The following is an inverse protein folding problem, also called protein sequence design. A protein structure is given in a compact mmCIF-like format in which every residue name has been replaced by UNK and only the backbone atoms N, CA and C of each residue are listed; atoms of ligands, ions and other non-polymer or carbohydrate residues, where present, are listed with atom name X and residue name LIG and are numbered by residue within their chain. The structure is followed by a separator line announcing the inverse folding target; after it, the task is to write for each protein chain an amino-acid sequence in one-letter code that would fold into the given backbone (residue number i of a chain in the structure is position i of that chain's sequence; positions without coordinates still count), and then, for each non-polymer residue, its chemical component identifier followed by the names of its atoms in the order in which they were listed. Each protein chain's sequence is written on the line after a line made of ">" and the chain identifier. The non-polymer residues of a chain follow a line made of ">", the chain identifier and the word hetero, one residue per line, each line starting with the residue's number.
data_IF_800155776259
#
_entry.id   IF_800155776259
#
_cell.length_a   1.000
_cell.length_b   1.000
_cell.length_c   1.000
_cell.angle_alpha   90.00
_cell.angle_beta   90.00
_cell.angle_gamma   90.00
#
_symmetry.space_group_name_H-M   'P 1'
#
loop_
_entity.id
_entity.type
_entity.pdbx_description
1 polymer ?
#
# COMPACT_ATOMS: atom_id res chain seq x y z
N UNK A 1 50.90 -26.37 40.98
CA UNK A 1 52.24 -27.30 41.45
C UNK A 1 51.88 -28.74 41.41
N UNK A 2 52.46 -28.85 40.50
CA UNK A 2 53.23 -30.70 40.73
C UNK A 2 52.08 -31.59 40.86
N UNK A 3 51.04 -32.10 40.38
CA UNK A 3 51.75 -33.68 39.37
C UNK A 3 51.70 -34.97 40.20
N UNK A 4 50.79 -35.79 39.18
CA UNK A 4 51.25 -37.32 39.34
C UNK A 4 49.81 -38.25 38.98
N UNK A 5 49.69 -38.76 37.44
CA UNK A 5 50.60 -39.78 37.54
C UNK A 5 49.70 -41.10 37.52
N UNK A 6 48.64 -41.60 36.59
CA UNK A 6 48.93 -42.73 36.10
C UNK A 6 49.59 -43.98 37.11
N UNK A 7 48.27 -45.20 36.30
CA UNK A 7 48.61 -46.07 35.59
C UNK A 7 47.64 -47.16 35.67
N UNK A 8 46.79 -47.50 34.85
CA UNK A 8 46.98 -48.98 34.12
C UNK A 8 46.65 -50.40 35.34
N UNK A 9 45.61 -50.61 35.05
CA UNK A 9 45.32 -52.22 34.69
C UNK A 9 43.53 -52.31 34.38
N UNK A 10 43.54 -53.86 33.76
CA UNK A 10 41.78 -54.10 33.57
C UNK A 10 42.43 -55.99 33.37
N UNK A 11 41.58 -56.76 33.47
CA UNK A 11 40.08 -56.98 33.82
C UNK A 11 39.83 -58.08 34.59
N UNK A 12 38.61 -58.38 34.76
CA UNK A 12 38.61 -59.68 35.91
C UNK A 12 37.24 -59.63 36.62
N UNK A 13 36.00 -59.89 36.06
CA UNK A 13 34.76 -60.78 36.78
C UNK A 13 34.05 -60.15 37.95
N UNK A 14 33.37 -59.90 38.16
CA UNK A 14 32.13 -60.59 38.91
C UNK A 14 30.30 -59.07 38.79
N UNK A 15 29.34 -59.95 38.53
CA UNK A 15 27.94 -58.99 39.19
C UNK A 15 27.07 -58.74 38.40
N UNK A 16 26.45 -60.07 38.27
CA UNK A 16 24.83 -59.93 37.69
C UNK A 16 24.05 -59.44 38.35
N UNK A 17 23.47 -58.01 38.60
CA UNK A 17 22.57 -57.75 39.29
C UNK A 17 22.08 -56.02 38.78
N UNK A 18 21.45 -55.74 38.03
CA UNK A 18 20.70 -54.60 37.73
C UNK A 18 20.11 -54.59 36.25
N UNK A 19 19.15 -54.50 35.76
CA UNK A 19 18.32 -54.97 34.90
C UNK A 19 16.57 -55.09 34.39
N UNK A 20 16.25 -55.21 35.71
CA UNK A 20 15.24 -55.69 35.44
C UNK A 20 14.48 -54.21 35.84
N UNK A 21 14.50 -53.66 36.69
CA UNK A 21 13.67 -52.68 36.98
C UNK A 21 13.90 -51.26 36.21
N UNK A 22 14.62 -50.91 35.20
CA UNK A 22 14.28 -50.22 34.33
C UNK A 22 13.53 -50.13 33.12
N UNK A 23 12.86 -51.50 32.60
CA UNK A 23 12.07 -51.55 31.57
C UNK A 23 11.32 -51.66 32.07
N UNK A 24 10.64 -51.61 33.13
CA UNK A 24 8.97 -50.80 33.61
C UNK A 24 8.85 -49.90 33.50
N UNK A 25 9.24 -49.06 33.92
CA UNK A 25 9.34 -47.39 33.55
C UNK A 25 9.52 -46.91 31.85
N UNK A 26 10.28 -47.70 31.00
CA UNK A 26 10.32 -47.19 29.81
C UNK A 26 9.00 -47.31 29.38
N UNK A 27 8.52 -48.50 29.32
CA UNK A 27 7.15 -49.15 28.94
C UNK A 27 6.22 -47.79 29.01
N UNK A 28 5.98 -47.67 30.33
CA UNK A 28 4.64 -47.09 31.03
C UNK A 28 4.91 -45.52 30.35
N UNK A 29 5.98 -44.83 30.39
CA UNK A 29 6.41 -43.38 30.33
C UNK A 29 6.18 -43.77 28.23
N UNK A 30 6.56 -44.72 27.52
CA UNK A 30 6.31 -45.16 26.42
C UNK A 30 4.97 -44.66 25.74
N UNK A 31 4.21 -45.19 26.69
CA UNK A 31 2.60 -45.45 26.68
C UNK A 31 1.84 -44.27 27.37
N UNK A 32 2.64 -43.74 27.63
CA UNK A 32 1.91 -42.46 28.19
C UNK A 32 2.36 -41.45 27.15
N UNK A 33 3.71 -40.91 26.64
CA UNK A 33 3.73 -40.64 25.40
C UNK A 33 2.69 -40.84 24.33
N UNK A 34 2.87 -42.20 24.13
CA UNK A 34 1.91 -42.43 22.67
C UNK A 34 0.01 -41.94 23.03
N UNK A 35 0.14 -42.15 24.04
CA UNK A 35 -0.98 -41.89 24.74
C UNK A 35 -1.62 -40.26 24.33
N UNK A 36 -0.67 -39.19 24.88
CA UNK A 36 -0.82 -37.89 24.80
C UNK A 36 -0.66 -37.51 23.54
N UNK A 37 -0.19 -38.33 22.14
CA UNK A 37 0.02 -38.32 21.11
C UNK A 37 -1.35 -38.39 20.29
N UNK A 38 -2.11 -39.84 20.82
CA UNK A 38 -3.09 -40.28 20.27
C UNK A 38 -4.39 -39.34 20.56
N UNK A 39 -4.10 -38.55 21.63
CA UNK A 39 -5.14 -37.51 22.24
C UNK A 39 -5.19 -36.20 21.50
N UNK A 40 -3.73 -35.87 21.14
CA UNK A 40 -3.33 -34.99 20.45
C UNK A 40 -4.10 -34.83 18.77
N UNK A 41 -3.63 -36.25 18.11
CA UNK A 41 -3.99 -36.63 17.04
C UNK A 41 -5.34 -36.79 16.83
N UNK A 42 -6.17 -37.44 17.74
CA UNK A 42 -7.60 -36.88 18.03
C UNK A 42 -8.21 -35.73 18.07
N UNK A 43 -7.37 -34.65 18.65
CA UNK A 43 -8.47 -33.32 19.03
C UNK A 43 -7.75 -32.61 17.69
N UNK A 44 -7.07 -32.80 16.67
CA UNK A 44 -6.17 -32.27 15.63
C UNK A 44 -7.64 -32.90 14.36
N UNK A 45 -8.16 -34.15 14.21
CA UNK A 45 -8.55 -35.08 13.11
C UNK A 45 -10.33 -34.19 13.88
N UNK A 46 -10.31 -33.89 15.24
CA UNK A 46 -11.69 -33.62 15.52
C UNK A 46 -12.30 -31.85 15.17
N UNK A 47 -10.94 -31.23 15.12
CA UNK A 47 -10.78 -30.21 14.67
C UNK A 47 -11.15 -29.68 13.17
N UNK A 48 -10.72 -30.78 12.51
CA UNK A 48 -10.36 -31.00 11.47
C UNK A 48 -11.47 -31.43 10.20
N UNK A 49 -12.04 -32.15 11.08
CA UNK A 49 -13.46 -32.74 10.65
C UNK A 49 -14.53 -31.26 11.10
N UNK A 50 -14.58 -30.61 11.76
CA UNK A 50 -15.58 -29.68 12.46
C UNK A 50 -15.28 -28.47 11.36
N UNK A 51 -14.28 -28.22 10.85
CA UNK A 51 -13.60 -27.60 9.73
C UNK A 51 -14.35 -28.11 8.64
N UNK A 52 -13.95 -29.25 8.02
CA UNK A 52 -14.75 -29.47 6.72
C UNK A 52 -16.48 -29.78 6.97
N UNK A 53 -16.92 -29.63 8.01
CA UNK A 53 -18.04 -29.23 7.93
C UNK A 53 -18.46 -27.99 7.75
N UNK A 54 -18.02 -27.12 8.63
CA UNK A 54 -18.35 -25.87 8.34
C UNK A 54 -17.77 -25.30 7.25
N UNK A 55 -16.90 -25.68 6.68
CA UNK A 55 -16.63 -25.29 4.89
C UNK A 55 -17.41 -26.02 4.12
N UNK A 56 -18.36 -27.25 4.79
CA UNK A 56 -19.80 -27.20 3.70
C UNK A 56 -20.70 -26.46 4.00
N UNK A 57 -21.18 -25.97 5.07
CA UNK A 57 -22.10 -25.12 5.19
C UNK A 57 -21.45 -23.81 4.97
N UNK A 58 -20.39 -23.22 4.76
CA UNK A 58 -19.53 -22.36 4.40
C UNK A 58 -19.90 -21.99 2.28
N UNK A 59 -20.09 -23.51 2.13
CA UNK A 59 -20.43 -23.70 0.76
C UNK A 59 -21.72 -23.91 0.43
N UNK A 60 -22.38 -23.89 1.22
CA UNK A 60 -24.58 -23.58 1.06
C UNK A 60 -24.27 -22.36 1.38
N UNK A 61 -23.81 -21.80 2.16
CA UNK A 61 -24.39 -20.07 2.05
C UNK A 61 -23.14 -19.15 1.19
N UNK A 62 -24.03 -19.05 0.14
CA UNK A 62 -23.49 -18.43 -1.07
C UNK A 62 -22.72 -17.37 -0.79
N UNK A 63 -21.94 -16.41 -1.70
CA UNK A 63 -21.19 -15.46 -1.16
C UNK A 63 -21.69 -14.36 -0.79
N UNK A 64 -20.84 -13.84 0.23
CA UNK A 64 -21.62 -12.61 1.46
C UNK A 64 -21.77 -11.40 0.38
N UNK A 65 -22.58 -10.72 1.04
CA UNK A 65 -22.78 -9.55 -0.01
C UNK A 65 -21.78 -8.33 0.21
N UNK A 66 -21.59 -7.98 -1.66
CA UNK A 66 -20.62 -7.26 -1.38
C UNK A 66 -20.83 -5.93 -0.79
N UNK A 67 -22.32 -5.26 -0.34
CA UNK A 67 -22.51 -3.97 -0.92
C UNK A 67 -22.74 -3.52 0.96
N UNK A 68 -22.12 -4.56 1.63
CA UNK A 68 -21.73 -3.82 3.25
C UNK A 68 -20.02 -3.61 3.61
N UNK A 69 -19.32 -3.99 2.80
CA UNK A 69 -17.89 -3.72 2.80
C UNK A 69 -17.45 -2.74 2.16
N UNK A 70 -18.40 -2.62 0.99
CA UNK A 70 -18.23 -1.34 -0.36
C UNK A 70 -18.33 0.03 0.44
N UNK A 71 -19.04 0.26 1.38
CA UNK A 71 -19.03 2.15 1.84
C UNK A 71 -17.58 2.07 2.79
N UNK A 72 -17.24 0.97 3.60
CA UNK A 72 -15.85 1.38 3.87
C UNK A 72 -14.79 1.08 2.82
N UNK A 73 -14.46 0.68 2.24
CA UNK A 73 -13.52 0.60 1.09
C UNK A 73 -13.42 1.90 -0.02
N UNK A 74 -14.97 2.94 -0.15
CA UNK A 74 -15.74 3.92 -0.70
C UNK A 74 -14.22 4.61 0.42
N UNK A 75 -14.89 4.89 1.77
CA UNK A 75 -13.77 5.48 2.63
C UNK A 75 -12.53 5.43 2.67
N UNK A 76 -12.03 4.45 2.84
CA UNK A 76 -10.30 3.56 2.87
C UNK A 76 -9.74 4.23 1.45
N UNK A 77 -10.98 4.51 -0.01
CA UNK A 77 -10.03 5.18 -1.31
C UNK A 77 -9.88 6.45 -1.15
N UNK A 78 -10.61 7.40 -0.15
CA UNK A 78 -10.28 8.76 -0.20
C UNK A 78 -8.51 9.12 0.21
N UNK A 79 -8.30 8.45 1.01
CA UNK A 79 -6.61 8.06 0.97
C UNK A 79 -6.03 8.20 -0.38
N UNK A 80 -6.37 7.49 -1.33
CA UNK A 80 -5.42 7.03 -1.89
C UNK A 80 -6.37 8.53 -3.59
N UNK A 81 -7.22 8.68 -3.46
CA UNK A 81 -7.98 10.34 -3.76
C UNK A 81 -6.92 11.11 -3.47
N UNK A 82 -6.45 11.41 -2.28
CA UNK A 82 -5.80 12.62 -1.76
C UNK A 82 -4.08 12.63 -2.10
N UNK A 83 -4.10 10.84 -2.11
CA UNK A 83 -2.25 11.25 -2.88
C UNK A 83 -2.38 10.96 -4.22
N UNK A 84 -3.60 10.63 -5.03
CA UNK A 84 -3.33 11.27 -6.51
C UNK A 84 -3.91 12.77 -6.42
N UNK A 85 -4.64 13.42 -5.64
CA UNK A 85 -4.39 15.31 -5.77
C UNK A 85 -3.34 15.67 -5.36
N UNK A 86 -2.68 15.06 -4.25
CA UNK A 86 -1.31 15.97 -3.92
C UNK A 86 -0.02 15.92 -4.99
N UNK A 87 0.18 14.90 -5.91
CA UNK A 87 0.58 14.47 -6.84
C UNK A 87 0.43 15.67 -8.00
N UNK A 88 -0.90 16.11 -8.30
CA UNK A 88 -1.13 16.63 -9.69
C UNK A 88 -1.25 18.32 -9.71
N UNK A 89 -1.67 18.50 -8.13
CA UNK A 89 -1.92 19.75 -7.55
C UNK A 89 -0.76 20.77 -7.82
N UNK A 90 0.77 20.39 -7.63
CA UNK A 90 2.12 20.76 -8.01
C UNK A 90 1.96 21.33 -9.10
N UNK A 91 1.76 20.39 -10.35
CA UNK A 91 2.14 20.53 -11.86
C UNK A 91 1.31 21.98 -12.07
N UNK A 92 0.37 22.26 -11.58
CA UNK A 92 -0.78 23.69 -11.81
C UNK A 92 0.16 24.70 -10.95
N UNK A 93 -0.20 24.44 -10.15
CA UNK A 93 0.36 25.62 -8.89
C UNK A 93 2.00 26.31 -9.01
N UNK A 94 2.82 25.13 -9.75
CA UNK A 94 4.14 25.57 -8.72
C UNK A 94 4.83 27.22 -9.64
N UNK A 95 4.39 27.05 -10.74
CA UNK A 95 5.04 28.46 -11.21
C UNK A 95 4.41 29.60 -10.85
N UNK A 96 3.19 29.50 -9.82
CA UNK A 96 1.99 30.73 -9.75
C UNK A 96 2.74 30.84 -7.88
N UNK A 97 3.22 29.80 -7.51
CA UNK A 97 3.61 29.81 -6.22
C UNK A 97 5.31 30.56 -6.35
N UNK A 98 5.94 29.89 -7.08
CA UNK A 98 7.73 30.41 -7.74
C UNK A 98 7.45 32.06 -7.62
N UNK A 99 6.41 32.45 -7.96
CA UNK A 99 5.72 33.72 -8.09
C UNK A 99 5.79 34.62 -7.06
N UNK A 100 4.30 34.12 -6.46
CA UNK A 100 4.47 34.78 -5.19
C UNK A 100 5.08 34.75 -3.55
N UNK A 101 5.98 33.72 -3.99
CA UNK A 101 7.14 33.78 -2.96
C UNK A 101 8.34 34.23 -3.19
N UNK A 102 8.30 35.05 -4.40
CA UNK A 102 9.75 35.55 -4.97
C UNK A 102 11.14 34.43 -5.08
N UNK A 103 10.67 33.38 -5.22
CA UNK A 103 12.00 31.99 -5.73
C UNK A 103 12.01 31.71 -7.01
N UNK A 104 11.26 32.92 -8.57
CA UNK A 104 10.86 32.05 -9.69
C UNK A 104 12.18 32.73 -9.98
N UNK A 105 12.56 31.44 -10.74
CA UNK A 105 14.19 31.08 -12.05
C UNK A 105 14.97 30.46 -10.86
N UNK A 106 14.69 30.10 -9.59
CA UNK A 106 15.77 29.30 -8.38
C UNK A 106 14.79 28.04 -8.86
N UNK A 107 15.54 26.62 -10.42
CA UNK A 107 14.85 25.53 -10.35
C UNK A 107 15.44 24.55 -9.05
N UNK A 108 16.45 24.93 -8.19
CA UNK A 108 16.52 24.24 -7.26
C UNK A 108 15.81 24.32 -5.75
N UNK A 109 15.15 25.43 -6.08
CA UNK A 109 14.30 25.83 -4.59
C UNK A 109 13.22 25.21 -5.46
N UNK A 110 12.55 25.21 -6.55
CA UNK A 110 11.15 24.53 -6.96
C UNK A 110 11.03 22.88 -7.11
N UNK A 111 12.27 22.99 -7.53
CA UNK A 111 12.91 21.35 -7.26
C UNK A 111 12.41 20.29 -5.79
N UNK A 112 12.93 21.56 -4.91
CA UNK A 112 13.26 21.75 -3.51
C UNK A 112 11.41 21.20 -2.84
N UNK A 113 10.45 22.38 -3.61
CA UNK A 113 9.05 22.03 -2.82
C UNK A 113 8.44 20.76 -3.72
N UNK A 114 9.22 20.06 -5.05
CA UNK A 114 8.46 18.94 -5.32
C UNK A 114 8.60 17.85 -4.18
N UNK A 115 10.46 17.75 -4.15
CA UNK A 115 10.93 16.60 -3.39
C UNK A 115 10.52 16.39 -2.38
N UNK A 116 10.72 17.28 -1.34
CA UNK A 116 10.42 17.89 0.65
C UNK A 116 9.16 16.34 0.57
N UNK A 117 8.15 16.57 -0.25
CA UNK A 117 6.82 15.90 -0.29
C UNK A 117 6.81 14.63 -0.55
N UNK A 118 8.03 14.12 -1.22
CA UNK A 118 8.32 12.86 -1.31
C UNK A 118 9.34 12.49 -0.58
N UNK A 119 9.87 12.92 0.28
CA UNK A 119 11.16 12.83 1.43
C UNK A 119 10.13 12.51 2.71
N UNK A 120 9.10 13.72 2.82
CA UNK A 120 8.16 12.99 3.57
C UNK A 120 7.03 12.21 3.89
N UNK A 121 6.89 11.38 2.39
CA UNK A 121 6.49 10.30 1.91
C UNK A 121 7.04 9.44 2.22
N UNK A 122 8.74 9.15 1.67
CA UNK A 122 9.55 7.92 2.34
C UNK A 122 9.58 7.65 3.95
N UNK A 123 9.50 8.54 4.73
CA UNK A 123 9.15 8.45 6.10
C UNK A 123 7.71 7.87 6.65
N UNK A 124 6.46 8.58 5.82
CA UNK A 124 5.16 8.27 6.13
C UNK A 124 5.33 6.57 5.77
N UNK A 125 5.52 6.10 4.78
CA UNK A 125 5.54 4.84 4.20
C UNK A 125 6.22 3.98 5.50
N UNK A 126 7.74 4.54 5.89
CA UNK A 126 8.97 3.80 6.98
C UNK A 126 7.55 3.06 8.25
N UNK A 127 7.11 4.51 8.66
CA UNK A 127 6.45 3.94 9.81
C UNK A 127 5.19 3.59 9.38
N UNK A 128 4.76 3.44 8.61
CA UNK A 128 3.17 2.64 8.30
C UNK A 128 2.54 1.45 8.79
N UNK A 129 3.42 0.87 8.52
CA UNK A 129 3.53 -0.60 9.20
C UNK A 129 3.16 -0.73 10.58
N UNK A 130 4.39 0.16 11.13
CA UNK A 130 4.52 -0.04 13.36
C UNK A 130 3.12 0.94 13.36
N UNK A 131 2.91 1.75 12.95
CA UNK A 131 1.38 2.62 13.07
C UNK A 131 0.30 1.71 13.17
N UNK A 132 0.14 1.07 12.08
CA UNK A 132 -1.02 0.43 11.99
C UNK A 132 -1.33 -1.36 13.15
N UNK A 133 -0.12 -1.64 13.25
CA UNK A 133 0.38 -3.13 13.69
C UNK A 133 -0.23 -2.39 15.83
N UNK A 134 0.41 -0.92 16.17
CA UNK A 134 -0.17 -0.45 17.49
C UNK A 134 -0.96 0.16 17.90
N UNK A 135 -1.68 0.98 16.34
CA UNK A 135 -3.12 1.69 16.97
C UNK A 135 -4.40 1.30 16.16
N UNK A 136 -4.39 0.34 15.03
CA UNK A 136 -4.83 -0.27 13.90
C UNK A 136 -5.05 0.72 13.05
N UNK A 137 -6.19 0.06 12.19
CA UNK A 137 -6.42 1.04 10.67
C UNK A 137 -7.11 2.20 10.96
N UNK A 138 -7.89 2.43 11.99
CA UNK A 138 -8.86 3.32 12.15
C UNK A 138 -8.19 4.40 12.44
N UNK A 139 -6.82 4.65 13.58
CA UNK A 139 -5.84 5.81 13.83
C UNK A 139 -5.42 5.73 12.75
N UNK A 140 -4.90 4.82 12.04
CA UNK A 140 -3.80 4.87 11.48
C UNK A 140 -4.08 5.58 10.46
N UNK A 141 -5.37 5.71 9.85
CA UNK A 141 -5.80 6.73 8.59
C UNK A 141 -5.84 8.02 9.38
N UNK A 142 -6.66 8.16 10.87
CA UNK A 142 -6.96 9.61 10.82
C UNK A 142 -5.62 10.41 11.41
N UNK A 143 -4.19 9.26 11.92
CA UNK A 143 -2.79 10.08 11.90
C UNK A 143 -2.42 10.01 10.24
N UNK A 144 -2.97 9.43 9.05
CA UNK A 144 -2.50 9.75 7.67
C UNK A 144 -3.26 11.32 7.50
N UNK A 145 -4.36 11.34 8.22
CA UNK A 145 -5.12 12.54 7.26
C UNK A 145 -4.63 14.07 8.46
N UNK A 146 -4.67 14.08 9.50
CA UNK A 146 -4.14 14.79 10.26
C UNK A 146 -3.03 15.93 9.84
N UNK A 147 -1.61 15.02 9.13
CA UNK A 147 -0.37 15.83 8.74
C UNK A 147 -0.63 16.42 7.39
N UNK A 148 -2.00 16.10 6.59
CA UNK A 148 -2.48 16.63 5.37
C UNK A 148 -3.09 17.81 5.69
N UNK A 149 -4.09 17.44 6.59
CA UNK A 149 -5.04 18.97 7.22
C UNK A 149 -3.93 19.81 7.58
N UNK A 150 -2.78 19.73 8.34
CA UNK A 150 -2.32 20.20 8.60
C UNK A 150 -1.14 21.34 7.93
N UNK A 151 -0.44 20.05 6.86
CA UNK A 151 0.33 20.72 6.10
C UNK A 151 -0.58 21.28 4.78
N UNK A 152 -1.88 20.79 4.40
CA UNK A 152 -2.50 21.81 3.37
C UNK A 152 -2.68 23.41 3.77
N UNK A 153 -3.54 23.30 5.19
CA UNK A 153 -3.28 24.50 5.56
C UNK A 153 -2.17 25.37 5.49
N UNK A 154 -0.93 24.53 6.14
CA UNK A 154 0.07 25.77 6.21
C UNK A 154 1.08 26.28 4.69
N UNK A 155 0.54 24.86 3.54
CA UNK A 155 0.57 25.34 2.32
C UNK A 155 -0.02 26.30 2.00
N UNK A 156 -1.66 26.33 2.31
CA UNK A 156 -2.23 27.59 1.55
C UNK A 156 -1.67 28.83 2.39
N UNK A 157 -1.55 28.93 3.88
CA UNK A 157 -0.75 30.22 4.24
C UNK A 157 0.28 30.38 4.34
N UNK A 158 1.30 29.91 3.44
CA UNK A 158 2.37 30.11 3.44
C UNK A 158 2.60 31.38 2.85
N UNK A 159 3.38 32.26 3.79
CA UNK A 159 3.95 33.79 2.90
C UNK A 159 5.71 33.66 2.52
N UNK A 160 6.59 32.53 3.08
CA UNK A 160 8.23 32.35 2.32
C UNK A 160 8.12 30.86 2.08
N UNK A 161 9.24 30.66 1.63
CA UNK A 161 9.71 29.51 0.89
C UNK A 161 9.31 28.02 1.87
N UNK A 162 9.85 28.64 3.19
CA UNK A 162 10.26 27.60 4.55
C UNK A 162 9.08 27.14 5.26
N UNK A 163 8.09 28.08 5.20
CA UNK A 163 6.64 27.42 5.23
C UNK A 163 5.99 27.00 4.40
N UNK A 164 6.47 26.59 2.90
CA UNK A 164 5.99 26.35 2.16
C UNK A 164 6.33 24.83 2.04
N UNK A 165 7.66 24.49 1.89
CA UNK A 165 8.74 23.28 2.64
C UNK A 165 8.09 22.50 3.48
N UNK A 166 7.77 23.02 5.21
CA UNK A 166 7.28 22.79 5.95
C UNK A 166 5.66 21.95 5.95
N UNK A 167 5.31 22.55 4.87
CA UNK A 167 3.81 22.50 4.44
C UNK A 167 3.86 20.82 4.47
N UNK A 168 4.55 21.23 2.87
CA UNK A 168 4.58 19.81 2.06
C UNK A 168 5.20 18.90 2.96
N UNK A 169 6.18 19.01 3.35
CA UNK A 169 7.27 17.69 4.20
C UNK A 169 5.86 17.53 5.09
N UNK A 170 4.60 17.82 5.69
CA UNK A 170 3.64 17.10 6.56
C UNK A 170 2.78 16.96 5.79
N UNK A 171 2.60 17.00 4.63
CA UNK A 171 1.31 16.55 3.24
C UNK A 171 2.03 15.36 3.07
N UNK A 172 3.45 15.21 2.76
CA UNK A 172 4.52 14.17 2.44
C UNK A 172 4.10 13.12 3.45
N UNK A 173 3.99 13.15 4.78
CA UNK A 173 3.77 11.54 5.68
C UNK A 173 2.38 11.50 5.56
N UNK A 174 1.64 12.16 5.26
CA UNK A 174 0.23 11.76 5.64
C UNK A 174 0.35 11.06 3.97
N UNK A 175 0.62 11.76 2.81
CA UNK A 175 0.52 10.69 1.58
C UNK A 175 1.20 9.55 1.62
N UNK A 176 2.55 10.00 2.32
CA UNK A 176 3.29 8.37 2.48
C UNK A 176 2.88 6.94 3.40
N UNK A 177 1.15 7.51 4.25
CA UNK A 177 0.82 6.55 4.89
C UNK A 177 -0.18 5.88 4.02
N UNK A 178 -1.02 6.99 3.25
CA UNK A 178 -2.51 6.67 2.54
C UNK A 178 -2.30 5.10 2.00
N UNK A 179 -1.58 5.34 0.57
CA UNK A 179 -1.79 4.09 -0.60
C UNK A 179 -1.70 2.82 0.58
N UNK A 180 -0.10 2.72 1.86
CA UNK A 180 -0.12 1.49 2.04
C UNK A 180 -0.89 1.07 2.92
N UNK A 181 -1.77 2.15 3.82
CA UNK A 181 -3.05 1.62 5.00
C UNK A 181 -4.12 1.12 3.72
N UNK A 182 -4.51 2.09 2.92
CA UNK A 182 -5.53 1.79 1.94
C UNK A 182 -5.73 0.20 1.16
N UNK A 183 -4.00 0.23 0.23
CA UNK A 183 -4.43 -1.87 0.22
C UNK A 183 -4.51 -2.58 1.55
N UNK A 184 -3.51 -2.18 2.14
CA UNK A 184 -3.93 -3.16 3.58
C UNK A 184 -5.85 -3.71 3.83
N UNK A 185 -5.77 -2.39 4.41
CA UNK A 185 -7.27 -2.28 4.74
C UNK A 185 -8.14 -3.36 4.31
N UNK A 186 -8.10 -2.38 2.46
CA UNK A 186 -8.94 -3.19 1.38
C UNK A 186 -8.66 -4.74 1.47
N UNK A 187 -7.45 -5.41 1.84
CA UNK A 187 -7.11 -6.48 1.28
C UNK A 187 -7.43 -7.76 3.19
N UNK A 188 -7.66 -6.95 3.47
CA UNK A 188 -8.07 -7.48 5.26
C UNK A 188 -9.52 -7.19 5.56
N UNK A 189 -10.36 -6.05 4.74
CA UNK A 189 -11.83 -5.64 4.93
C UNK A 189 -12.77 -6.54 3.91
N UNK A 190 -11.94 -6.92 2.71
CA UNK A 190 -12.68 -7.36 1.41
C UNK A 190 -12.87 -8.64 1.13
N UNK A 191 -13.95 -9.14 0.65
CA UNK A 191 -14.56 -10.93 0.42
C UNK A 191 -13.14 -11.14 -0.16
N UNK A 192 -12.98 -12.38 -0.43
CA UNK A 192 -11.81 -13.33 -1.38
C UNK A 192 -12.20 -13.04 -2.67
N UNK A 193 -13.76 -13.22 -2.94
CA UNK A 193 -13.98 -13.19 -4.37
C UNK A 193 -13.92 -11.77 -4.91
N UNK A 194 -13.98 -10.46 -4.34
CA UNK A 194 -13.95 -9.26 -4.65
C UNK A 194 -13.18 -8.34 -4.43
N UNK A 195 -11.97 -8.95 -3.89
CA UNK A 195 -10.47 -8.10 -2.89
C UNK A 195 -9.69 -8.03 -4.33
N UNK A 196 -9.80 -8.36 -6.03
CA UNK A 196 -9.15 -8.16 -6.61
C UNK A 196 -9.96 -7.02 -7.31
N UNK A 197 -10.67 -6.43 -7.51
CA UNK A 197 -11.58 -5.68 -7.86
C UNK A 197 -11.58 -3.99 -6.57
N UNK A 198 -11.70 -4.55 -5.93
CA UNK A 198 -11.52 -3.33 -4.61
C UNK A 198 -10.36 -3.12 -4.28
N UNK A 199 -9.10 -3.72 -4.51
CA UNK A 199 -7.21 -3.58 -5.35
C UNK A 199 -7.87 -2.17 -6.23
N UNK A 200 -8.63 -2.49 -6.96
CA UNK A 200 -8.47 -1.53 -8.28
C UNK A 200 -9.03 0.07 -8.43
N UNK A 201 -10.07 -0.11 -6.97
CA UNK A 201 -10.81 0.81 -6.81
C UNK A 201 -9.63 2.18 -6.12
N UNK A 202 -9.17 1.89 -5.30
CA UNK A 202 -8.29 2.55 -5.16
C UNK A 202 -7.20 3.29 -5.90
N UNK A 203 -6.58 2.60 -7.01
CA UNK A 203 -5.83 2.64 -7.94
C UNK A 203 -7.03 3.75 -8.87
N UNK A 204 -8.54 3.91 -8.96
CA UNK A 204 -8.81 4.54 -9.90
C UNK A 204 -9.54 5.79 -8.98
N UNK A 205 -9.67 5.64 -7.43
CA UNK A 205 -9.63 6.43 -7.02
C UNK A 205 -8.27 7.73 -6.84
N UNK A 206 -7.09 7.47 -7.32
CA UNK A 206 -5.78 7.67 -7.27
C UNK A 206 -5.91 8.86 -8.72
N UNK A 207 -6.37 8.02 -9.22
CA UNK A 207 -6.18 8.53 -10.93
C UNK A 207 -7.51 9.58 -10.74
N UNK A 208 -8.50 9.36 -9.92
CA UNK A 208 -9.49 10.52 -10.00
C UNK A 208 -8.64 11.59 -9.50
N UNK A 209 -8.17 11.73 -8.25
CA UNK A 209 -7.34 12.21 -7.60
C UNK A 209 -6.89 13.25 -8.40
N UNK A 210 -5.65 12.65 -9.46
CA UNK A 210 -4.79 13.56 -9.81
C UNK A 210 -5.82 14.21 -11.32
N UNK A 211 -6.71 13.67 -11.69
CA UNK A 211 -7.03 14.52 -12.18
C UNK A 211 -8.18 15.40 -12.05
N UNK A 212 -8.94 15.32 -10.83
CA UNK A 212 -9.34 16.28 -9.85
C UNK A 212 -9.05 17.84 -9.64
N UNK A 213 -7.25 17.59 -9.33
CA UNK A 213 -6.39 18.50 -8.93
C UNK A 213 -5.95 19.29 -10.38
N UNK A 214 -5.83 18.73 -11.59
CA UNK A 214 -5.48 19.37 -12.41
C UNK A 214 -6.42 20.00 -13.02
N UNK A 215 -8.18 19.58 -13.14
CA UNK A 215 -9.07 20.62 -13.19
C UNK A 215 -9.76 21.74 -12.01
N UNK A 216 -8.94 21.53 -10.97
CA UNK A 216 -9.23 22.39 -9.90
C UNK A 216 -7.87 23.49 -9.91
N UNK A 217 -6.41 23.07 -10.46
CA UNK A 217 -5.43 23.84 -10.67
C UNK A 217 -5.40 24.62 -11.88
N UNK A 218 -6.70 24.86 -12.92
CA UNK A 218 -6.90 25.59 -13.83
C UNK A 218 -6.59 27.13 -13.69
N UNK A 219 -7.49 27.43 -12.55
CA UNK A 219 -7.52 29.23 -12.30
C UNK A 219 -6.38 29.55 -11.98
N UNK A 220 -5.23 28.61 -11.55
CA UNK A 220 -4.32 28.97 -10.27
C UNK A 220 -3.07 29.74 -11.46
N UNK A 221 -3.31 29.76 -12.64
CA UNK A 221 -2.37 30.59 -13.64
C UNK A 221 -2.71 32.22 -13.82
N UNK A 222 -4.29 32.02 -14.20
CA UNK A 222 -4.92 33.44 -14.69
C UNK A 222 -5.00 34.19 -13.08
N UNK A 223 -5.20 33.07 -11.79
CA UNK A 223 -6.13 34.36 -10.82
C UNK A 223 -5.02 34.34 -9.67
N UNK A 224 -4.42 35.58 -9.10
CA UNK A 224 -3.39 35.69 -8.29
C UNK A 224 -3.63 34.98 -6.67
N UNK A 225 -3.04 34.13 -6.49
CA UNK A 225 -3.41 34.01 -4.83
C UNK A 225 -4.22 32.36 -4.98
N UNK A 226 -5.19 31.67 -6.42
CA UNK A 226 -5.91 30.81 -6.45
C UNK A 226 -5.15 29.32 -5.93
N UNK A 227 -3.50 29.58 -6.10
CA UNK A 227 -3.05 28.51 -5.69
C UNK A 227 -3.50 28.05 -4.44
N UNK A 228 -3.95 29.14 -3.26
CA UNK A 228 -3.73 28.72 -1.88
C UNK A 228 -5.11 27.91 -2.17
N UNK A 229 -5.95 28.23 -2.86
CA UNK A 229 -7.35 27.53 -2.89
C UNK A 229 -7.66 26.41 -2.86
N UNK A 230 -6.37 25.58 -4.43
CA UNK A 230 -5.98 24.57 -3.99
C UNK A 230 -5.66 23.53 -3.29
N UNK A 231 -4.54 24.27 -2.40
CA UNK A 231 -4.45 23.34 -1.00
C UNK A 231 -5.65 23.52 -0.01
N UNK A 232 -6.38 24.33 0.21
CA UNK A 232 -7.43 24.83 1.15
C UNK A 232 -8.40 23.11 0.14
N UNK A 233 -8.96 23.58 -0.83
CA UNK A 233 -9.75 22.07 -1.06
C UNK A 233 -9.41 20.59 -0.57
N UNK A 234 -7.82 20.61 -0.52
CA UNK A 234 -7.49 19.14 -0.41
C UNK A 234 -7.70 18.84 0.99
N UNK A 235 -7.94 19.87 1.67
CA UNK A 235 -7.92 19.76 3.72
C UNK A 235 -9.31 19.05 3.85
N UNK A 236 -10.05 19.97 2.74
CA UNK A 236 -11.66 18.55 2.52
C UNK A 236 -11.85 17.04 2.27
N UNK A 237 -11.53 16.65 1.64
CA UNK A 237 -11.28 15.70 1.79
C UNK A 237 -10.41 14.49 2.60
N UNK A 238 -9.44 14.95 3.12
CA UNK A 238 -8.64 14.83 4.33
C UNK A 238 -9.31 14.74 5.87
N UNK A 239 -10.35 15.96 5.81
CA UNK A 239 -10.99 15.93 7.05
C UNK A 239 -12.16 14.63 6.74
N UNK A 240 -12.68 14.61 5.41
CA UNK A 240 -13.69 13.91 5.40
C UNK A 240 -13.43 11.89 5.80
N UNK A 241 -11.99 12.06 4.73
CA UNK A 241 -11.19 10.70 5.67
C UNK A 241 -11.02 10.12 6.91
N UNK A 242 -10.68 11.61 8.17
CA UNK A 242 -10.34 11.71 9.33
C UNK A 242 -11.76 11.39 9.53
N UNK A 243 -13.33 11.94 9.72
CA UNK A 243 -14.43 11.76 9.92
C UNK A 243 -15.35 10.30 10.13
N UNK A 244 -14.98 10.32 8.47
CA UNK A 244 -15.69 8.89 8.33
C UNK A 244 -14.79 7.24 8.92
N UNK A 245 -13.63 7.63 8.49
CA UNK A 245 -13.13 6.28 9.39
C UNK A 245 -13.44 6.17 11.01
N UNK A 246 -13.76 7.26 11.58
CA UNK A 246 -14.53 6.87 12.80
C UNK A 246 -15.53 6.18 13.03
N UNK A 247 -16.09 6.11 11.81
CA UNK A 247 -17.23 5.28 12.22
C UNK A 247 -17.21 3.87 10.64
N UNK A 248 -15.95 3.77 10.74
CA UNK A 248 -15.94 2.52 10.18
C UNK A 248 -15.41 1.12 10.76
N UNK A 249 -15.31 -0.22 10.13
CA UNK A 249 -15.08 -1.04 11.58
C UNK A 249 -13.37 -1.38 11.03
N UNK A 250 -12.80 -1.19 12.43
CA UNK A 250 -11.28 -2.15 12.45
C UNK A 250 -11.12 -3.28 11.89
N UNK A 251 -10.14 -3.13 11.36
CA UNK A 251 -9.93 -5.49 10.73
C UNK A 251 -9.71 -5.82 11.44
N UNK A 252 -10.84 -6.95 11.56
CA UNK A 252 -10.57 -8.26 12.15
C UNK A 252 -9.67 -8.65 12.12
N UNK A 253 -8.76 -8.77 11.18
CA UNK A 253 -7.43 -9.77 11.43
C UNK A 253 -6.45 -9.07 12.61
N UNK A 254 -6.54 -7.54 12.45
CA UNK A 254 -5.80 -6.60 13.92
C UNK A 254 -6.37 -7.19 15.22
N UNK A 255 -7.64 -7.41 15.08
CA UNK A 255 -8.63 -6.91 16.29
C UNK A 255 -8.20 -8.45 16.70
N UNK A 256 -8.55 -9.72 16.29
CA UNK A 256 -7.78 -10.91 16.28
C UNK A 256 -6.19 -10.84 17.08
N UNK A 257 -5.15 -10.37 16.02
CA UNK A 257 -4.04 -10.48 16.78
C UNK A 257 -3.66 -9.85 18.00
N UNK A 258 -4.38 -8.18 18.33
CA UNK A 258 -4.73 -7.92 18.91
C UNK A 258 -5.08 -8.77 20.92
N UNK A 259 -5.77 -9.76 20.51
CA UNK A 259 -6.38 -10.60 21.11
C UNK A 259 -8.08 -10.58 21.49
N UNK A 260 -8.47 -9.71 20.77
CA UNK A 260 -9.43 -9.12 21.14
C UNK A 260 -10.51 -9.83 20.47
N UNK A 261 -10.88 -10.75 20.33
CA UNK A 261 -11.51 -11.97 19.31
C UNK A 261 -13.12 -11.28 19.38
N UNK A 262 -13.50 -11.39 20.51
CA UNK A 262 -15.40 -10.51 20.52
C UNK A 262 -15.62 -9.41 19.52
N UNK A 263 -14.40 -8.26 19.44
CA UNK A 263 -14.66 -7.12 18.63
C UNK A 263 -14.11 -7.92 17.06
N UNK A 264 -12.92 -8.72 16.87
CA UNK A 264 -13.32 -9.55 15.72
C UNK A 264 -14.65 -9.87 15.12
N UNK A 265 -15.28 -10.24 15.90
CA UNK A 265 -16.41 -11.38 15.62
C UNK A 265 -17.55 -10.31 15.23
N UNK A 266 -17.69 -9.35 15.76
CA UNK A 266 -18.18 -8.13 15.76
C UNK A 266 -17.84 -7.52 14.10
N UNK A 267 -16.85 -6.86 13.98
CA UNK A 267 -16.19 -6.34 12.23
C UNK A 267 -16.70 -7.32 11.38
N UNK A 268 -16.70 -8.42 11.48
CA UNK A 268 -16.98 -9.55 10.84
C UNK A 268 -18.35 -9.45 10.29
N UNK A 269 -18.85 -9.66 11.56
CA UNK A 269 -20.99 -9.36 11.25
C UNK A 269 -20.92 -8.41 10.56
N UNK A 270 -20.24 -6.94 10.84
CA UNK A 270 -20.55 -5.40 10.26
C UNK A 270 -20.37 -5.61 8.87
N UNK A 271 -19.06 -6.59 8.48
CA UNK A 271 -18.40 -6.41 7.05
C UNK A 271 -19.53 -7.52 5.72
N UNK A 272 -18.90 -8.82 6.08
CA UNK A 272 -19.76 -10.36 5.86
C UNK A 272 -21.10 -10.64 6.14
N UNK A 273 -21.64 -10.04 7.56
CA UNK A 273 -22.96 -10.84 8.03
C UNK A 273 -22.81 -12.04 8.81
N UNK A 274 -23.84 -12.06 9.73
CA UNK A 274 -23.73 -13.06 10.85
C UNK A 274 -23.63 -14.56 10.42
N UNK A 275 -23.60 -15.09 8.99
CA UNK A 275 -24.26 -16.42 8.69
C UNK A 275 -22.07 -16.94 8.10
N UNK A 276 -21.80 -15.93 8.04
CA UNK A 276 -20.37 -16.08 7.50
C UNK A 276 -19.20 -15.93 8.25
N UNK A 277 -19.57 -15.36 9.97
CA UNK A 277 -18.87 -14.94 10.58
C UNK A 277 -17.93 -16.18 11.35
N UNK A 278 -18.83 -17.16 11.80
CA UNK A 278 -18.42 -18.43 12.22
C UNK A 278 -16.93 -19.05 11.45
N UNK A 279 -17.47 -19.01 10.35
CA UNK A 279 -16.57 -19.88 9.44
C UNK A 279 -14.89 -18.37 9.17
N UNK A 280 -15.05 -17.70 9.01
CA UNK A 280 -14.16 -16.83 8.75
C UNK A 280 -13.30 -16.78 10.19
N UNK A 281 -13.71 -16.53 11.29
CA UNK A 281 -13.04 -16.78 12.63
C UNK A 281 -12.41 -17.98 12.55
N UNK A 282 -13.30 -19.21 11.93
CA UNK A 282 -12.58 -20.23 12.35
C UNK A 282 -10.65 -20.24 11.67
N UNK A 283 -11.09 -19.88 9.87
CA UNK A 283 -10.05 -19.67 9.15
C UNK A 283 -8.87 -19.13 9.43
N UNK A 284 -9.25 -17.57 10.48
CA UNK A 284 -8.35 -16.85 10.79
C UNK A 284 -7.70 -17.44 12.09
N UNK A 285 -8.42 -18.56 12.97
CA UNK A 285 -7.75 -18.95 13.92
C UNK A 285 -6.69 -19.71 13.67
N UNK A 286 -7.00 -20.73 12.54
CA UNK A 286 -5.66 -21.65 12.08
C UNK A 286 -4.95 -20.91 11.40
N UNK A 287 -4.92 -20.04 10.29
CA UNK A 287 -3.92 -19.05 10.22
C UNK A 287 -3.06 -18.64 11.14
N UNK A 288 -3.61 -18.46 12.48
CA UNK A 288 -2.84 -17.67 13.47
C UNK A 288 -1.70 -19.06 14.33
N UNK A 289 -2.61 -19.87 14.46
CA UNK A 289 -1.96 -21.26 15.02
C UNK A 289 -1.72 -21.97 14.09
N UNK A 290 -1.28 -21.37 12.72
CA UNK A 290 -0.10 -22.31 12.24
C UNK A 290 1.23 -21.76 11.85
N UNK A 291 1.13 -20.51 12.45
CA UNK A 291 2.63 -19.30 12.17
C UNK A 291 2.15 -18.81 13.46
N UNK A 292 3.42 -19.31 14.41
CA UNK A 292 3.71 -18.67 15.78
C UNK A 292 4.32 -17.42 15.26
N UNK A 293 3.69 -16.50 16.26
CA UNK A 293 3.77 -15.16 15.97
C UNK A 293 5.27 -14.60 16.35
N UNK A 294 5.95 -14.77 15.46
CA UNK A 294 7.41 -13.90 15.44
C UNK A 294 7.08 -13.09 14.70
N UNK A 295 7.17 -11.80 15.16
CA UNK A 295 7.43 -10.08 14.77
C UNK A 295 8.51 -10.81 13.80
N UNK A 296 8.08 -10.31 12.40
CA UNK A 296 9.50 -10.54 11.79
C UNK A 296 9.84 -9.52 11.15
N UNK A 297 11.38 -9.73 11.81
CA UNK A 297 12.56 -8.78 11.87
C UNK A 297 12.94 -8.07 10.56
N UNK A 298 13.15 -6.83 10.27
CA UNK A 298 12.87 -6.18 9.10
C UNK A 298 14.76 -7.13 8.83
N UNK A 299 15.45 -7.13 9.27
CA UNK A 299 16.23 -8.57 8.85
C UNK A 299 16.35 -9.84 7.97
N UNK A 300 15.13 -10.21 8.94
CA UNK A 300 14.78 -11.45 7.95
C UNK A 300 13.70 -10.82 6.99
N UNK A 301 13.14 -10.25 7.11
CA UNK A 301 12.86 -10.02 5.50
C UNK A 301 13.66 -9.40 4.16
N UNK A 302 15.38 -8.94 4.86
CA UNK A 302 15.87 -8.71 3.70
C UNK A 302 17.38 -10.14 3.80
N UNK A 303 16.88 -10.87 4.56
CA UNK A 303 18.23 -12.25 4.64
C UNK A 303 17.31 -13.24 4.83
N UNK A 304 16.16 -13.67 4.91
CA UNK A 304 15.45 -14.50 5.15
C UNK A 304 14.07 -15.54 3.58
N UNK A 305 13.84 -16.36 4.27
CA UNK A 305 13.04 -16.82 3.06
C UNK A 305 12.25 -15.93 2.18
N UNK A 306 11.63 -14.51 2.85
CA UNK A 306 10.70 -13.94 1.61
C UNK A 306 11.35 -12.85 1.37
N UNK A 307 12.98 -13.07 1.00
CA UNK A 307 13.80 -11.91 0.37
C UNK A 307 13.36 -12.09 -1.04
N UNK A 308 12.87 -13.44 -1.81
CA UNK A 308 12.52 -13.20 -3.19
C UNK A 308 11.39 -12.32 -3.14
N UNK A 309 10.50 -12.48 -2.50
CA UNK A 309 9.22 -11.72 -2.69
C UNK A 309 9.60 -9.91 -2.58
N UNK A 310 10.82 -9.91 -1.73
CA UNK A 310 10.48 -8.29 -1.00
C UNK A 310 11.63 -7.79 -2.41
N UNK A 311 12.79 -8.39 -3.28
CA UNK A 311 13.43 -8.42 -4.14
C UNK A 311 12.29 -8.00 -5.74
N UNK A 312 11.57 -8.93 -5.38
CA UNK A 312 10.41 -8.93 -6.99
C UNK A 312 9.81 -7.08 -6.43
N UNK A 313 9.05 -7.07 -5.31
CA UNK A 313 8.00 -6.24 -5.07
C UNK A 313 9.44 -4.80 -5.35
N UNK A 314 10.60 -5.07 -4.58
CA UNK A 314 11.32 -3.30 -4.55
C UNK A 314 11.59 -3.07 -6.14
N UNK A 315 12.33 -4.05 -7.06
CA UNK A 315 12.16 -4.02 -8.23
C UNK A 315 10.92 -3.31 -9.20
N UNK A 316 9.79 -4.18 -9.18
CA UNK A 316 8.92 -3.66 -9.46
C UNK A 316 8.73 -1.89 -9.02
N UNK A 317 8.75 -1.35 -7.99
CA UNK A 317 8.45 -0.31 -7.58
C UNK A 317 9.45 0.95 -7.97
N UNK A 318 10.62 -0.02 -7.96
CA UNK A 318 12.11 0.69 -8.55
C UNK A 318 11.71 0.99 -10.28
N UNK A 319 11.30 -0.19 -11.01
CA UNK A 319 10.62 0.13 -12.72
C UNK A 319 9.80 1.03 -12.48
N UNK A 320 8.66 1.23 -11.51
CA UNK A 320 7.67 1.92 -11.82
C UNK A 320 8.09 3.06 -11.96
N UNK A 321 8.89 3.71 -10.79
CA UNK A 321 9.43 5.24 -10.18
C UNK A 321 10.42 5.41 -11.67
N UNK A 322 11.26 4.87 -11.97
CA UNK A 322 12.28 4.80 -12.90
C UNK A 322 11.58 4.87 -14.69
N UNK A 323 10.42 4.51 -14.50
CA UNK A 323 9.56 4.79 -15.74
C UNK A 323 9.48 6.30 -16.13
N UNK A 324 9.61 7.33 -15.48
CA UNK A 324 9.53 8.78 -15.19
C UNK A 324 8.41 9.06 -15.45
N UNK A 325 6.84 8.51 -14.98
CA UNK A 325 5.77 8.70 -14.71
C UNK A 325 5.50 9.77 -13.60
N UNK A 326 6.32 10.10 -12.72
CA UNK A 326 5.91 11.42 -11.60
C UNK A 326 7.00 12.12 -12.14
N UNK A 327 7.94 12.25 -12.91
CA UNK A 327 8.23 13.53 -13.94
C UNK A 327 7.23 14.14 -14.92
N UNK A 328 6.77 13.34 -15.46
CA UNK A 328 5.38 13.86 -16.56
C UNK A 328 4.10 14.37 -15.47
N UNK A 329 3.74 14.16 -14.63
CA UNK A 329 2.64 14.17 -13.22
C UNK A 329 3.35 15.54 -12.81
N UNK A 330 4.16 15.83 -12.12
CA UNK A 330 4.61 17.27 -12.05
C UNK A 330 5.19 18.00 -12.80
N UNK A 331 5.39 17.83 -14.11
CA UNK A 331 5.87 18.83 -15.04
C UNK A 331 5.92 18.93 -16.54
N UNK A 332 4.74 18.41 -16.59
CA UNK A 332 3.62 17.96 -17.93
C UNK A 332 3.29 19.35 -18.32
N UNK A 333 2.66 20.25 -17.52
CA UNK A 333 2.54 21.64 -18.09
C UNK A 333 3.62 22.48 -18.36
N UNK A 334 4.94 22.28 -17.89
CA UNK A 334 6.16 23.11 -18.38
C UNK A 334 6.52 22.88 -19.60
N UNK A 335 6.49 20.86 -20.02
CA UNK A 335 6.92 20.21 -21.48
C UNK A 335 6.08 20.79 -21.97
N UNK A 336 4.55 20.84 -21.72
CA UNK A 336 3.99 21.29 -23.02
C UNK A 336 3.77 22.69 -23.46
N UNK A 337 4.18 23.54 -22.32
CA UNK A 337 4.47 24.87 -22.66
C UNK A 337 5.55 25.23 -23.33
N UNK A 338 6.75 24.60 -23.13
CA UNK A 338 7.89 24.48 -23.84
C UNK A 338 7.87 24.14 -25.21
N UNK A 339 6.42 23.54 -25.61
CA UNK A 339 6.44 22.37 -27.14
C UNK A 339 5.37 23.40 -27.81
N UNK A 340 4.87 24.82 -27.05
CA UNK A 340 3.94 25.66 -27.76
C UNK A 340 2.65 24.80 -27.57
N UNK A 341 2.52 24.43 -26.99
CA UNK A 341 1.38 23.63 -27.00
C UNK A 341 0.03 24.30 -25.68
N UNK A 342 -1.05 24.99 -25.82
CA UNK A 342 -1.63 25.33 -23.99
C UNK A 342 -2.04 24.77 -23.58
N UNK A 343 -1.20 24.85 -22.17
CA UNK A 343 -1.12 24.07 -20.96
C UNK A 343 -2.73 23.50 -20.70
N UNK A 344 -3.31 23.77 -20.77
CA UNK A 344 -4.97 23.31 -20.54
C UNK A 344 -5.35 22.35 -21.12
N UNK A 345 -5.60 22.31 -22.46
CA UNK A 345 -5.82 21.25 -23.13
C UNK A 345 -4.78 20.07 -22.70
N UNK A 346 -3.74 20.04 -22.40
CA UNK A 346 -2.77 18.98 -22.20
C UNK A 346 -3.04 18.47 -21.07
N UNK A 347 -2.96 18.83 -20.09
CA UNK A 347 -3.22 18.54 -18.45
C UNK A 347 -4.26 18.09 -18.27
N UNK A 348 -5.55 18.77 -19.51
CA UNK A 348 -6.93 17.70 -19.68
C UNK A 348 -6.37 16.50 -19.87
N UNK A 349 -5.98 16.18 -21.16
CA UNK A 349 -5.82 15.09 -21.88
C UNK A 349 -5.37 14.23 -21.29
N UNK A 350 -3.80 14.86 -20.16
CA UNK A 350 -2.68 13.91 -19.85
C UNK A 350 -3.99 12.85 -18.79
N UNK A 351 -4.71 13.71 -17.63
CA UNK A 351 -5.84 13.36 -16.58
C UNK A 351 -6.58 12.46 -17.55
N UNK A 352 -7.08 12.86 -18.46
CA UNK A 352 -8.14 11.67 -18.83
C UNK A 352 -7.69 10.35 -19.35
N UNK A 353 -6.03 10.31 -19.87
CA UNK A 353 -5.23 9.32 -20.77
C UNK A 353 -5.27 8.59 -19.59
N UNK A 354 -4.99 9.17 -18.15
CA UNK A 354 -4.40 8.14 -16.76
C UNK A 354 -5.95 7.55 -16.11
N UNK A 355 -6.99 8.62 -16.48
CA UNK A 355 -7.80 7.90 -15.64
C UNK A 355 -8.44 6.22 -16.99
N UNK A 356 -8.54 6.88 -17.83
CA UNK A 356 -8.97 5.70 -19.28
C UNK A 356 -7.86 4.45 -18.91
N UNK A 357 -6.43 4.79 -18.85
CA UNK A 357 -5.33 3.92 -18.86
C UNK A 357 -5.94 3.19 -17.60
N UNK A 358 -6.08 3.73 -16.56
CA UNK A 358 -6.31 3.12 -15.07
C UNK A 358 -7.38 2.04 -15.05
N UNK A 359 -8.82 2.50 -15.81
CA UNK A 359 -9.93 2.03 -16.28
C UNK A 359 -9.47 0.57 -17.00
N UNK A 360 -8.83 0.69 -18.38
CA UNK A 360 -8.22 -0.15 -18.72
C UNK A 360 -8.02 -1.39 -18.55
N UNK A 361 -6.74 -1.08 -17.41
CA UNK A 361 -6.21 -1.65 -16.71
C UNK A 361 -6.77 -2.86 -15.80
N UNK A 362 -8.03 -1.88 -15.14
CA UNK A 362 -9.08 -2.70 -14.36
C UNK A 362 -9.77 -4.09 -15.03
N UNK A 363 -10.22 -3.62 -16.22
CA UNK A 363 -11.12 -4.33 -17.05
C UNK A 363 -10.35 -5.38 -17.92
N UNK A 364 -9.23 -5.30 -18.27
CA UNK A 364 -7.80 -6.23 -18.66
C UNK A 364 -7.48 -7.23 -17.95
N UNK A 365 -7.02 -6.78 -16.51
CA UNK A 365 -6.31 -7.29 -15.35
C UNK A 365 -7.20 -8.54 -15.16
N UNK A 366 -8.21 -8.83 -15.21
CA UNK A 366 -9.27 -9.93 -14.95
C UNK A 366 -9.46 -11.29 -15.93
N UNK A 367 -9.01 -10.46 -17.54
CA UNK A 367 -9.08 -11.33 -18.43
C UNK A 367 -7.62 -11.55 -19.22
N UNK A 368 -6.86 -11.05 -18.93
CA UNK A 368 -5.35 -10.98 -19.37
C UNK A 368 -4.48 -11.85 -18.47
N UNK A 369 -4.23 -11.03 -17.30
CA UNK A 369 -4.05 -11.48 -15.80
C UNK A 369 -2.95 -10.68 -15.94
N UNK A 370 -2.34 -10.54 -14.40
CA UNK A 370 -1.17 -9.50 -14.33
C UNK A 370 -0.05 -9.55 -14.73
N UNK A 371 0.72 -10.47 -15.10
CA UNK A 371 2.00 -10.77 -15.92
C UNK A 371 2.20 -10.15 -17.50
N UNK A 372 1.08 -10.62 -18.01
CA UNK A 372 0.68 -9.73 -19.34
C UNK A 372 0.71 -8.28 -19.35
N UNK A 373 -0.28 -7.87 -18.72
CA UNK A 373 -0.25 -6.19 -18.40
C UNK A 373 0.79 -5.65 -17.93
N UNK A 374 1.60 -6.08 -16.97
CA UNK A 374 3.01 -5.60 -16.81
C UNK A 374 3.66 -5.86 -18.34
N UNK A 375 4.34 -6.67 -18.56
CA UNK A 375 5.05 -6.67 -19.22
C UNK A 375 4.37 -5.92 -20.54
N UNK A 376 3.19 -5.66 -20.90
CA UNK A 376 2.51 -4.64 -21.86
C UNK A 376 2.93 -3.23 -21.71
N UNK A 377 2.49 -3.24 -20.58
CA UNK A 377 3.00 -1.65 -19.81
C UNK A 377 3.95 -1.24 -19.63
N UNK A 378 5.02 -2.20 -19.72
CA UNK A 378 6.85 -1.35 -19.68
C UNK A 378 7.03 -1.49 -21.51
N UNK A 379 6.78 -2.43 -22.30
CA UNK A 379 7.06 -2.13 -23.97
C UNK A 379 6.63 -1.02 -24.23
N UNK A 380 5.30 -0.40 -23.87
CA UNK A 380 4.46 0.52 -24.28
C UNK A 380 5.05 1.69 -23.69
N UNK A 381 6.00 2.12 -22.67
CA UNK A 381 6.55 2.98 -22.08
C UNK A 381 7.66 3.19 -22.90
N UNK A 382 8.11 2.24 -23.21
CA UNK A 382 9.84 2.25 -23.93
C UNK A 382 9.35 2.96 -25.10
N UNK A 383 8.44 2.07 -26.07
CA UNK A 383 8.34 2.87 -27.17
C UNK A 383 7.58 4.13 -26.90
N UNK A 384 7.08 5.13 -25.34
CA UNK A 384 6.65 6.55 -25.73
C UNK A 384 7.51 7.05 -25.20
N UNK A 385 8.56 6.60 -24.47
CA UNK A 385 10.41 7.17 -24.48
C UNK A 385 11.21 7.26 -25.80
N UNK A 386 10.94 6.11 -25.83
CA UNK A 386 11.73 6.25 -27.53
C UNK A 386 11.18 7.18 -28.16
N UNK A 387 9.72 7.86 -28.72
CA UNK A 387 9.23 8.91 -29.37
C UNK A 387 9.69 10.03 -28.67
N UNK A 388 9.63 10.43 -27.23
CA UNK A 388 10.16 11.89 -26.47
C UNK A 388 11.35 11.84 -26.71
N UNK A 389 12.57 10.79 -26.98
CA UNK A 389 13.70 11.23 -27.34
C UNK A 389 13.84 11.53 -28.42
N UNK A 390 12.60 10.96 -29.53
CA UNK A 390 13.28 11.42 -30.51
C UNK A 390 12.81 12.50 -31.35
N UNK A 391 11.83 12.95 -30.52
CA UNK A 391 10.88 14.22 -30.52
C UNK A 391 12.09 15.46 -30.25
N UNK A 392 13.08 15.36 -29.13
CA UNK A 392 13.86 15.92 -28.78
C UNK A 392 15.51 15.87 -29.39
N UNK A 393 15.65 15.19 -30.28
CA UNK A 393 16.78 15.31 -31.32
C UNK A 393 16.19 15.78 -31.96
N UNK A 394 16.31 16.77 -32.14
CA UNK A 394 16.01 18.19 -33.59
C UNK A 394 16.37 17.49 -35.17
N UNK A 395 15.07 16.58 -35.19
CA UNK A 395 15.38 15.94 -36.81
C UNK A 395 13.94 15.68 -37.24
N UNK A 396 13.30 15.89 -36.69
CA UNK A 396 11.92 16.35 -36.56
C UNK A 396 11.47 17.79 -37.16
N UNK A 397 10.45 18.47 -38.48
CA UNK A 397 10.00 19.58 -38.28
C UNK A 397 9.41 19.80 -37.29
N UNK A 398 8.92 20.89 -37.15
CA UNK A 398 8.30 22.09 -35.42
C UNK A 398 6.51 21.35 -35.38
N UNK A 399 6.11 21.04 -36.36
CA UNK A 399 4.88 20.46 -36.20
C UNK A 399 4.80 19.12 -35.56
N UNK A 400 5.77 18.24 -36.08
CA UNK A 400 6.07 16.75 -36.11
C UNK A 400 6.41 16.17 -34.38
N UNK A 401 7.09 17.18 -33.97
CA UNK A 401 7.80 17.32 -32.55
C UNK A 401 6.93 17.28 -31.73
N UNK A 402 5.82 18.42 -31.86
CA UNK A 402 4.62 18.43 -31.02
C UNK A 402 3.99 17.47 -30.82
N UNK A 403 3.42 16.39 -32.26
CA UNK A 403 3.01 15.72 -32.17
C UNK A 403 3.91 14.10 -31.56
N UNK A 404 5.06 14.25 -31.35
CA UNK A 404 5.66 13.29 -31.21
C UNK A 404 5.74 13.25 -29.63
N UNK A 405 5.99 14.43 -28.98
CA UNK A 405 6.19 14.86 -27.42
C UNK A 405 4.47 14.87 -26.59
N UNK A 406 3.92 15.35 -27.54
CA UNK A 406 2.42 15.06 -26.67
C UNK A 406 2.04 13.72 -26.93
N UNK A 407 2.51 12.70 -28.05
CA UNK A 407 1.71 11.43 -28.00
C UNK A 407 2.68 10.15 -27.33
N UNK A 408 3.87 10.76 -26.96
CA UNK A 408 4.83 9.86 -26.01
C UNK A 408 4.31 10.20 -24.57
N UNK A 409 3.84 11.39 -24.55
CA UNK A 409 3.21 11.59 -22.66
C UNK A 409 1.86 10.81 -22.96
N UNK A 410 1.47 11.26 -23.57
CA UNK A 410 -0.09 10.89 -23.87
C UNK A 410 0.07 8.79 -23.39
N UNK A 411 0.60 8.49 -24.25
CA UNK A 411 0.98 7.12 -24.32
C UNK A 411 1.91 6.67 -23.05
N UNK A 412 2.63 7.71 -22.32
CA UNK A 412 3.40 7.33 -20.46
C UNK A 412 1.99 7.28 -19.74
N UNK A 413 0.99 7.61 -20.17
CA UNK A 413 -0.25 8.07 -18.90
C UNK A 413 -0.86 6.81 -19.18
N UNK A 414 -1.31 6.26 -20.58
CA UNK A 414 -2.10 5.14 -21.07
C UNK A 414 -2.10 3.59 -20.27
#
# INVERSE_FOLDING_TARGET
>A
MLISESSVFSPGEEGVYSNVAMRGRHADAYSMYKRGTRDYINAYDKEQGSVRSLNGVSKEIGNPSWKRSFLYILVASLASFLYGYHLGVINETLESISNDLHFNGNTMAEGLVVSICLGGGFLGSTFSGLIVDRVGFRRAFQLCALPMIIGSSMSATAKNLSGMLLGRLFVGTGMGLGPTLATLYVTEVSPAYVRGTYGSFTQIATSLGLMSSLLIGFPAKETEGWWRICFWVSAVPAALLALFMEFSPESPHWLFKEGRAADAEAAFEKLLGGPYVKGAMAELSKSERGGEAETVKLSELLFGHHRKVVFIGSTLFALQQLSGINSVFFFSSTVFKSAGVSSQSANISVGIANFLGSFAALLLMDKLGRKVLLIGSFSGMVVAMGLQAASASSLVSSSNEVYLSVGGMLLLNA
#
